data_IF_737350856946
#
_entry.id   IF_737350856946
#
_cell.length_a   1.000
_cell.length_b   1.000
_cell.length_c   1.000
_cell.angle_alpha   90.00
_cell.angle_beta   90.00
_cell.angle_gamma   90.00
#
_symmetry.space_group_name_H-M   'P 1'
#
loop_
_entity.id
_entity.type
_entity.pdbx_description
1 polymer ?
#
# COMPACT_ATOMS: atom_id res chain seq x y z
N UNK A 1 -2.37 5.10 -0.04
CA UNK A 1 -1.73 4.32 0.51
C UNK A 1 -2.22 5.57 2.26
N UNK A 2 -2.04 5.00 3.03
CA UNK A 2 -2.16 5.63 4.62
C UNK A 2 -1.56 4.78 5.92
N UNK A 3 -1.28 5.32 6.90
CA UNK A 3 -0.29 4.68 7.93
C UNK A 3 -1.52 4.34 9.11
N UNK A 4 -1.39 2.63 9.13
CA UNK A 4 -2.62 2.46 10.25
C UNK A 4 -1.46 2.24 11.54
N UNK A 5 -2.08 2.19 13.05
CA UNK A 5 -1.19 1.57 14.21
C UNK A 5 -1.97 0.69 14.24
N UNK A 6 -1.52 -0.42 15.24
CA UNK A 6 -1.64 -1.89 15.52
C UNK A 6 -1.35 -1.87 16.51
N UNK A 7 -2.30 -2.29 17.87
CA UNK A 7 -1.79 -2.83 19.45
C UNK A 7 -2.05 -4.29 19.29
N UNK A 8 -1.06 -4.47 19.98
CA UNK A 8 -1.68 -6.62 20.24
C UNK A 8 -2.59 -6.83 21.64
N UNK A 9 -3.31 -7.46 21.97
CA UNK A 9 -4.28 -7.52 22.70
C UNK A 9 -5.77 -7.02 22.47
N UNK A 10 -6.74 -7.98 22.74
CA UNK A 10 -8.25 -7.04 22.08
C UNK A 10 -8.41 -6.27 23.39
N UNK A 11 -8.85 -4.92 23.21
CA UNK A 11 -9.33 -4.01 24.37
C UNK A 11 -10.34 -3.19 23.80
N UNK A 12 -11.83 -3.53 23.98
CA UNK A 12 -12.74 -2.66 24.29
C UNK A 12 -12.85 -1.71 24.62
N UNK A 13 -12.53 -1.03 25.88
CA UNK A 13 -12.39 -0.25 26.31
C UNK A 13 -11.21 1.06 25.88
N UNK A 14 -10.36 0.20 25.47
CA UNK A 14 -9.57 1.37 24.57
C UNK A 14 -10.01 1.49 23.31
N UNK A 15 -10.79 0.55 22.66
CA UNK A 15 -11.72 1.41 21.14
C UNK A 15 -12.30 2.17 22.23
N UNK A 16 -13.08 2.06 22.77
CA UNK A 16 -13.95 3.00 23.28
C UNK A 16 -13.84 4.46 23.87
N UNK A 17 -12.40 4.53 24.26
CA UNK A 17 -11.24 5.69 24.85
C UNK A 17 -10.98 6.21 23.68
N UNK A 18 -10.71 5.69 22.53
CA UNK A 18 -9.90 6.37 21.60
C UNK A 18 -10.98 6.83 20.69
N UNK A 19 -12.49 5.95 20.34
CA UNK A 19 -13.26 6.66 19.74
C UNK A 19 -13.71 7.75 20.44
N UNK A 20 -14.33 7.70 21.78
CA UNK A 20 -14.81 9.08 22.25
C UNK A 20 -13.87 10.53 22.44
N UNK A 21 -12.71 10.39 21.51
CA UNK A 21 -11.92 11.48 21.58
C UNK A 21 -11.66 11.55 19.74
N UNK A 22 -12.78 11.36 18.96
CA UNK A 22 -12.69 11.34 17.54
C UNK A 22 -11.71 10.58 16.81
N UNK A 23 -10.90 9.21 17.60
CA UNK A 23 -10.18 8.68 16.53
C UNK A 23 -10.61 7.58 16.52
N UNK A 24 -10.81 7.59 15.18
CA UNK A 24 -11.26 5.71 14.63
C UNK A 24 -10.60 4.40 14.73
N UNK A 25 -10.85 3.90 15.97
CA UNK A 25 -10.44 2.50 16.59
C UNK A 25 -11.20 1.08 15.92
N UNK A 26 -10.67 0.24 15.50
CA UNK A 26 -11.77 -0.73 15.00
C UNK A 26 -10.92 -2.32 15.95
N UNK A 27 -11.51 -2.87 16.60
CA UNK A 27 -11.33 -4.64 17.20
C UNK A 27 -11.27 -5.32 16.17
N UNK A 28 -9.71 -6.02 15.97
CA UNK A 28 -9.87 -7.11 15.14
C UNK A 28 -9.39 -8.55 16.15
N UNK A 29 -9.03 -9.58 15.15
CA UNK A 29 -9.10 -10.73 15.97
C UNK A 29 -7.36 -10.29 16.07
N UNK A 30 -7.06 -10.60 17.58
CA UNK A 30 -5.59 -10.22 17.89
C UNK A 30 -5.42 -8.99 18.62
N UNK A 31 -5.88 -7.93 18.06
CA UNK A 31 -5.75 -6.42 18.49
C UNK A 31 -6.66 -5.63 18.44
N UNK A 32 -5.53 -4.33 17.77
CA UNK A 32 -6.86 -3.38 17.90
C UNK A 32 -5.95 -2.46 16.67
N UNK A 33 -6.54 -1.99 15.32
CA UNK A 33 -6.78 -1.09 14.33
C UNK A 33 -6.87 0.09 14.89
N UNK A 34 -6.17 1.07 14.55
CA UNK A 34 -6.30 2.55 14.63
C UNK A 34 -6.00 3.49 13.63
N UNK A 35 -6.67 3.85 13.05
CA UNK A 35 -6.61 4.75 11.73
C UNK A 35 -5.93 6.46 12.36
N UNK A 36 -5.06 6.53 11.92
CA UNK A 36 -4.12 7.83 12.52
C UNK A 36 -5.01 9.47 11.62
N UNK A 37 -5.15 10.27 12.94
CA UNK A 37 -5.68 11.65 11.90
C UNK A 37 -4.27 12.00 11.37
N UNK A 38 -5.17 12.03 10.12
CA UNK A 38 -4.29 13.03 8.83
C UNK A 38 -4.36 14.50 8.99
N UNK A 39 -3.20 15.11 9.43
CA UNK A 39 -3.24 16.38 9.48
C UNK A 39 -3.30 17.41 8.09
N UNK A 40 -4.17 18.41 8.10
CA UNK A 40 -3.95 19.36 6.37
C UNK A 40 -3.12 19.41 6.09
N UNK A 41 -2.62 19.39 4.74
CA UNK A 41 -1.53 19.44 3.83
C UNK A 41 -1.61 20.58 3.76
N UNK A 42 -0.09 21.47 4.10
CA UNK A 42 -0.16 22.40 3.44
C UNK A 42 -0.03 23.00 2.18
N UNK A 43 0.45 22.00 1.47
CA UNK A 43 0.60 21.92 -0.05
C UNK A 43 0.15 20.58 -0.84
N UNK A 44 -0.31 20.78 -2.04
CA UNK A 44 -0.74 19.43 -2.77
C UNK A 44 0.76 18.65 -3.10
N UNK A 45 1.74 18.77 -3.06
CA UNK A 45 3.00 18.29 -3.45
C UNK A 45 3.17 17.79 -1.55
N UNK A 46 3.04 18.18 -0.83
CA UNK A 46 3.12 17.62 0.74
C UNK A 46 3.08 16.48 0.72
N UNK A 47 3.11 15.33 1.33
CA UNK A 47 2.91 14.08 1.67
C UNK A 47 1.88 13.98 2.86
N UNK A 48 1.56 13.30 2.80
CA UNK A 48 0.11 12.92 3.91
C UNK A 48 1.18 12.45 5.77
N UNK A 49 0.81 13.27 6.26
CA UNK A 49 1.05 13.21 7.74
C UNK A 49 0.40 13.17 8.79
N UNK A 50 0.65 12.66 9.25
CA UNK A 50 -0.29 11.66 10.63
C UNK A 50 0.05 11.83 11.69
N UNK A 51 -0.72 12.22 12.85
CA UNK A 51 -0.42 12.31 14.42
C UNK A 51 -0.77 11.06 15.00
N UNK A 52 0.28 10.88 15.78
CA UNK A 52 0.27 9.67 16.86
C UNK A 52 -0.37 9.90 18.17
N UNK A 53 -1.22 9.37 18.41
CA UNK A 53 -1.85 9.74 19.74
C UNK A 53 -0.45 9.01 20.74
N UNK A 54 -0.59 9.47 22.17
CA UNK A 54 -0.01 9.23 22.80
C UNK A 54 -0.02 7.91 23.48
N UNK A 55 -1.20 7.56 23.73
CA UNK A 55 -1.65 6.15 23.85
C UNK A 55 -1.51 4.83 22.62
N UNK A 56 -1.11 5.28 21.57
CA UNK A 56 -0.95 4.48 20.79
C UNK A 56 1.01 4.99 20.38
N UNK A 57 1.58 5.14 20.74
CA UNK A 57 3.17 6.03 20.51
C UNK A 57 3.96 4.87 20.89
N UNK A 58 3.76 3.36 21.35
CA UNK A 58 4.12 2.42 21.27
C UNK A 58 3.56 1.29 20.13
N UNK A 59 2.68 1.49 19.24
CA UNK A 59 2.19 0.72 18.53
C UNK A 59 2.66 0.50 17.43
N UNK A 60 2.76 -0.51 16.74
CA UNK A 60 3.38 -1.22 15.48
C UNK A 60 2.70 -0.42 14.25
N UNK A 61 3.37 0.51 13.23
CA UNK A 61 2.63 0.90 12.46
C UNK A 61 2.89 0.21 11.26
N UNK A 62 1.84 0.47 10.45
CA UNK A 62 1.60 -0.13 8.93
C UNK A 62 1.55 0.40 7.89
N UNK A 63 1.73 0.35 6.95
CA UNK A 63 1.66 0.77 5.67
C UNK A 63 0.33 0.11 5.01
N UNK A 64 -0.67 0.41 4.83
CA UNK A 64 -1.90 0.11 4.44
C UNK A 64 -1.84 0.37 2.59
N UNK A 65 -1.65 -0.19 1.70
CA UNK A 65 -1.33 -0.47 0.40
C UNK A 65 -2.53 -1.37 -0.66
N UNK A 66 -2.68 -1.43 -1.90
CA UNK A 66 -3.31 -1.94 -2.78
C UNK A 66 -2.98 -1.91 -4.08
N UNK A 67 -3.21 -3.14 -4.24
CA UNK A 67 -2.98 -3.83 -5.93
C UNK A 67 -4.20 -3.03 -6.42
N UNK A 68 -3.92 -2.51 -7.58
CA UNK A 68 -5.26 -1.77 -8.43
C UNK A 68 -5.16 -1.72 -9.69
N UNK A 69 -5.95 -0.93 -10.70
CA UNK A 69 -5.84 -0.36 -11.71
C UNK A 69 -5.94 -1.64 -12.77
N UNK A 70 -5.45 -1.18 -14.18
CA UNK A 70 -6.06 -2.46 -15.26
C UNK A 70 -5.54 -1.43 -16.55
N UNK A 71 -5.87 -1.96 -17.52
CA UNK A 71 -6.32 -2.09 -19.21
C UNK A 71 -7.48 -1.06 -19.55
N UNK A 72 -7.64 -0.11 -19.25
CA UNK A 72 -9.50 0.11 -19.17
C UNK A 72 -9.26 0.76 -20.47
N UNK A 73 -8.58 1.87 -21.16
CA UNK A 73 -8.15 2.65 -22.11
C UNK A 73 -6.85 2.17 -22.75
N UNK A 74 -6.65 2.86 -23.78
CA UNK A 74 -5.33 2.61 -25.09
C UNK A 74 -4.28 2.99 -23.21
N UNK A 75 -4.33 3.49 -22.19
CA UNK A 75 -3.26 4.17 -21.69
C UNK A 75 -3.19 4.03 -19.92
N UNK A 76 -3.95 2.10 -20.05
CA UNK A 76 -4.15 1.98 -19.33
C UNK A 76 -2.76 1.97 -17.80
N UNK A 77 -2.65 1.68 -16.19
CA UNK A 77 -1.52 1.40 -15.59
C UNK A 77 -2.11 0.67 -14.73
N UNK A 78 -1.26 -0.76 -14.05
CA UNK A 78 -1.59 -1.47 -13.25
C UNK A 78 -0.60 -1.70 -12.69
N UNK A 79 -0.90 -1.06 -10.91
CA UNK A 79 -0.31 -1.32 -9.91
C UNK A 79 -0.19 -2.52 -8.96
N UNK A 80 1.05 -3.30 -8.69
CA UNK A 80 1.55 -4.54 -7.94
C UNK A 80 1.87 -4.08 -6.76
N UNK A 81 1.81 -4.69 -5.57
CA UNK A 81 2.73 -4.43 -4.56
C UNK A 81 3.23 -5.69 -3.77
N UNK A 82 4.53 -5.38 -3.26
CA UNK A 82 6.09 -6.68 -2.95
C UNK A 82 6.54 -5.87 -1.99
N UNK A 83 7.53 -7.27 -1.51
CA UNK A 83 8.28 -6.81 -0.41
C UNK A 83 9.44 -6.19 -1.18
N UNK A 84 10.41 -5.56 -0.11
CA UNK A 84 11.68 -5.11 -0.71
C UNK A 84 12.56 -6.13 -1.20
N UNK A 85 12.14 -7.52 -0.87
CA UNK A 85 12.98 -8.73 -1.38
C UNK A 85 12.49 -8.67 -3.36
N UNK A 86 11.04 -7.84 -3.50
CA UNK A 86 10.53 -8.31 -4.76
C UNK A 86 9.84 -9.80 -4.39
N UNK A 87 9.97 -10.29 -4.00
CA UNK A 87 8.38 -11.10 -3.69
C UNK A 87 7.23 -11.14 -3.22
N UNK A 88 5.82 -11.30 -3.93
CA UNK A 88 4.65 -11.42 -3.83
C UNK A 88 4.48 -11.19 -1.62
N UNK A 89 3.62 -10.05 -1.48
CA UNK A 89 2.84 -10.18 -0.22
C UNK A 89 1.50 -11.15 -0.36
N UNK A 90 1.22 -11.72 0.82
CA UNK A 90 -0.03 -12.27 1.49
C UNK A 90 -0.81 -11.18 1.55
N UNK A 91 -2.13 -10.93 0.82
CA UNK A 91 -3.42 -10.01 1.07
C UNK A 91 -4.26 -10.23 2.20
N UNK A 92 -4.53 -9.22 2.81
CA UNK A 92 -5.23 -9.04 3.75
C UNK A 92 -6.96 -9.71 3.46
N UNK A 93 -7.34 -9.26 2.42
CA UNK A 93 -8.37 -9.00 1.94
C UNK A 93 -8.21 -8.97 0.04
N UNK A 94 -9.14 -9.45 -0.57
CA UNK A 94 -9.36 -9.46 -1.53
C UNK A 94 -10.70 -9.51 -2.14
N UNK A 95 -11.58 -8.04 -2.82
CA UNK A 95 -12.78 -8.19 -3.20
C UNK A 95 -13.18 -9.08 -4.41
N UNK A 96 -14.54 -9.82 -3.87
CA UNK A 96 -14.85 -10.71 -4.59
C UNK A 96 -15.95 -10.22 -5.54
N UNK A 97 -16.53 -8.77 -5.13
CA UNK A 97 -17.90 -8.59 -6.06
C UNK A 97 -18.30 -6.88 -5.96
N UNK A 98 -18.88 -6.44 -6.80
CA UNK A 98 -19.11 -5.10 -7.51
C UNK A 98 -18.15 -4.45 -8.29
N UNK A 99 -18.37 -3.37 -8.43
CA UNK A 99 -17.71 -2.87 -10.06
C UNK A 99 -15.91 -2.63 -9.94
N UNK A 100 -15.42 -4.02 -10.10
CA UNK A 100 -13.78 -4.14 -9.66
C UNK A 100 -13.10 -3.61 -10.98
N UNK A 101 -13.81 -3.36 -12.33
CA UNK A 101 -12.91 -3.14 -13.45
C UNK A 101 -12.41 -1.84 -13.35
N UNK A 102 -10.82 -2.29 -13.18
CA UNK A 102 -10.01 -1.26 -12.86
C UNK A 102 -9.65 -0.68 -11.60
N UNK A 103 -10.36 -0.83 -10.58
CA UNK A 103 -10.26 -0.89 -8.79
C UNK A 103 -9.31 -1.67 -8.16
N UNK A 104 -9.71 -1.39 -6.76
CA UNK A 104 -8.51 -2.57 -6.20
C UNK A 104 -8.98 -3.70 -6.04
N UNK A 105 -7.84 -4.29 -5.96
CA UNK A 105 -7.87 -5.86 -6.60
C UNK A 105 -7.17 -6.90 -5.26
N UNK A 106 -6.48 -5.98 -4.12
CA UNK A 106 -5.74 -6.80 -3.08
C UNK A 106 -5.70 -5.59 -2.06
N UNK A 107 -5.79 -5.99 -1.29
CA UNK A 107 -5.14 -5.15 0.19
C UNK A 107 -4.28 -6.05 0.88
N UNK A 108 -2.79 -4.79 1.32
CA UNK A 108 -1.78 -5.04 2.27
C UNK A 108 -1.90 -4.28 3.18
N UNK A 109 -1.44 -4.75 4.64
CA UNK A 109 -1.09 -4.32 5.42
C UNK A 109 0.62 -5.14 5.62
N UNK A 110 1.55 -3.97 5.80
CA UNK A 110 2.70 -4.07 5.65
C UNK A 110 3.72 -3.19 6.72
N UNK A 111 4.67 -3.66 7.68
CA UNK A 111 5.12 -3.26 8.58
C UNK A 111 6.31 -2.68 8.19
N UNK A 112 6.49 -1.24 8.85
CA UNK A 112 7.79 -0.23 8.12
C UNK A 112 8.11 0.06 6.15
N UNK A 113 8.13 -0.45 5.92
CA UNK A 113 8.49 -0.55 4.16
C UNK A 113 7.87 -1.67 3.42
N UNK A 114 7.49 -0.92 1.80
CA UNK A 114 7.00 -1.64 1.45
C UNK A 114 7.09 -1.52 -0.37
N UNK A 115 7.42 -2.09 -1.47
CA UNK A 115 7.49 -2.03 -2.67
C UNK A 115 6.38 -1.63 -3.43
N UNK A 116 5.62 -0.41 -3.98
CA UNK A 116 4.89 -0.60 -5.20
C UNK A 116 5.44 -0.83 -6.75
N UNK A 117 5.18 -1.94 -8.05
CA UNK A 117 5.57 -1.23 -8.99
C UNK A 117 4.31 -1.35 -9.84
N UNK A 118 4.16 -0.13 -10.87
CA UNK A 118 3.58 0.29 -11.69
C UNK A 118 3.87 0.11 -13.06
N UNK A 119 3.14 -0.91 -14.03
CA UNK A 119 3.49 -1.51 -14.75
C UNK A 119 1.97 -0.22 -15.84
N UNK A 120 2.80 0.56 -17.43
CA UNK A 120 2.06 1.29 -18.32
C UNK A 120 1.96 0.88 -19.41
N UNK A 121 0.17 0.71 -19.83
CA UNK A 121 0.48 -0.06 -21.12
C UNK A 121 0.70 0.38 -22.56
N UNK A 122 0.79 1.71 -22.70
CA UNK A 122 1.28 2.66 -23.89
C UNK A 122 2.82 2.47 -24.00
N UNK A 123 3.49 2.45 -23.52
CA UNK A 123 4.95 2.44 -23.15
C UNK A 123 6.30 1.31 -22.76
N UNK A 124 5.30 -0.14 -22.22
CA UNK A 124 5.80 -0.97 -21.82
C UNK A 124 6.74 -0.46 -20.84
N UNK A 125 7.31 0.84 -20.05
CA UNK A 125 7.52 1.22 -18.96
C UNK A 125 6.67 0.86 -17.75
N UNK A 126 7.71 0.49 -16.62
CA UNK A 126 7.57 0.17 -15.17
C UNK A 126 7.97 1.14 -14.24
N UNK A 127 7.55 1.78 -13.09
CA UNK A 127 8.21 2.44 -12.26
C UNK A 127 8.07 1.26 -11.12
N UNK A 128 8.95 1.38 -10.46
CA UNK A 128 9.47 1.08 -8.97
C UNK A 128 9.75 1.77 -8.16
N UNK A 129 8.84 2.25 -6.84
CA UNK A 129 8.41 2.68 -6.28
C UNK A 129 9.04 2.18 -4.63
N UNK A 130 9.49 2.51 -3.62
CA UNK A 130 9.74 2.21 -2.05
C UNK A 130 8.66 3.37 -1.21
N UNK A 131 8.24 2.72 -0.37
CA UNK A 131 8.01 3.40 0.42
C UNK A 131 7.72 3.05 2.21
N UNK A 132 8.38 4.02 3.05
CA UNK A 132 8.56 3.41 4.32
C UNK A 132 8.41 4.76 5.01
N UNK A 133 7.82 4.19 6.28
CA UNK A 133 7.72 4.96 7.13
C UNK A 133 8.50 5.73 8.15
N UNK A 134 8.42 6.92 7.91
CA UNK A 134 9.12 8.41 8.65
C UNK A 134 8.85 8.39 9.92
N UNK A 135 9.41 8.64 10.73
CA UNK A 135 8.81 9.08 12.48
C UNK A 135 9.46 10.05 12.80
N UNK A 136 8.93 11.35 13.22
CA UNK A 136 9.51 12.47 13.57
C UNK A 136 8.90 12.92 15.11
N UNK A 137 9.24 12.58 16.42
CA UNK A 137 8.46 12.62 17.59
C UNK A 137 7.07 11.93 17.45
N UNK A 138 5.93 12.79 17.32
CA UNK A 138 4.34 12.52 17.00
C UNK A 138 4.00 12.28 15.81
N UNK A 139 5.11 12.67 15.08
CA UNK A 139 4.07 12.77 13.65
C UNK A 139 4.98 11.36 12.35
N UNK A 140 4.12 11.09 11.76
CA UNK A 140 4.84 9.77 10.55
C UNK A 140 3.82 10.16 9.62
N UNK A 141 4.63 9.50 8.50
CA UNK A 141 4.11 9.91 7.33
C UNK A 141 4.87 8.81 6.38
N UNK A 142 4.85 8.67 5.15
CA UNK A 142 5.25 7.83 4.12
C UNK A 142 5.95 8.67 3.60
N UNK A 143 7.35 8.52 3.43
CA UNK A 143 8.45 8.63 2.36
C UNK A 143 8.39 7.42 0.98
N UNK A 144 7.90 8.50 0.16
CA UNK A 144 8.26 7.80 -1.23
C UNK A 144 9.36 7.92 -2.03
N UNK A 145 10.01 6.94 -2.23
CA UNK A 145 11.39 7.22 -3.28
C UNK A 145 11.70 6.21 -4.40
N UNK A 146 11.46 7.13 -5.08
CA UNK A 146 11.34 6.09 -7.12
C UNK A 146 12.72 5.83 -7.33
N UNK A 147 12.83 4.72 -7.06
CA UNK A 147 13.97 3.71 -7.09
C UNK A 147 14.30 3.50 -8.83
N UNK A 148 13.32 3.40 -9.50
CA UNK A 148 13.76 3.46 -11.00
C UNK A 148 12.72 3.37 -11.89
N UNK A 149 12.95 3.93 -12.87
CA UNK A 149 11.57 4.24 -14.43
C UNK A 149 12.27 3.73 -15.57
N UNK A 150 11.40 2.64 -16.75
CA UNK A 150 12.12 2.90 -17.69
C UNK A 150 11.10 1.19 -18.66
N UNK A 151 11.85 1.23 -19.62
CA UNK A 151 10.99 -0.49 -20.10
C UNK A 151 11.42 -1.42 -19.60
N UNK A 152 11.14 -2.11 -19.14
CA UNK A 152 10.36 -3.76 -18.78
C UNK A 152 12.18 -4.46 -19.45
N UNK A 153 12.52 -4.25 -20.69
CA UNK A 153 13.28 -4.92 -21.12
C UNK A 153 14.78 -4.63 -20.61
N UNK A 154 15.40 -3.56 -20.74
CA UNK A 154 16.20 -2.93 -20.06
C UNK A 154 16.38 -2.22 -18.26
N UNK A 155 15.41 -3.58 -18.13
CA UNK A 155 15.44 -3.69 -16.13
C UNK A 155 16.93 -3.72 -16.07
N UNK A 156 17.94 -2.73 -15.43
CA UNK A 156 19.13 -3.01 -14.68
C UNK A 156 19.17 -4.20 -13.57
N UNK A 157 20.25 -4.87 -13.52
CA UNK A 157 20.48 -6.40 -12.84
C UNK A 157 20.58 -5.41 -11.20
N UNK A 158 20.42 -4.09 -10.56
CA UNK A 158 20.51 -3.70 -9.48
C UNK A 158 18.82 -3.97 -9.02
N UNK A 159 17.80 -3.86 -9.75
CA UNK A 159 16.76 -4.54 -9.66
C UNK A 159 16.40 -5.68 -10.04
N UNK A 160 16.84 -6.31 -10.56
CA UNK A 160 16.49 -7.96 -10.89
C UNK A 160 15.51 -8.37 -10.34
N UNK A 161 15.70 -8.47 -9.10
CA UNK A 161 14.75 -8.82 -7.98
C UNK A 161 13.24 -8.57 -7.94
N UNK A 162 13.17 -7.34 -8.64
CA UNK A 162 11.71 -6.75 -9.11
C UNK A 162 11.06 -7.59 -9.83
N UNK A 163 11.89 -8.08 -10.65
CA UNK A 163 11.76 -8.82 -12.08
C UNK A 163 10.12 -8.95 -12.47
N UNK A 164 10.01 -10.36 -11.20
CA UNK A 164 8.56 -10.72 -11.06
C UNK A 164 7.49 -9.74 -11.19
N UNK A 165 7.89 -8.81 -10.50
CA UNK A 165 6.89 -8.11 -9.96
C UNK A 165 6.32 -6.96 -11.18
N UNK A 166 7.88 -6.44 -11.98
CA UNK A 166 7.48 -5.67 -12.98
C UNK A 166 6.60 -6.28 -14.44
N UNK A 167 6.69 -7.34 -14.42
CA UNK A 167 6.31 -8.62 -15.46
C UNK A 167 4.72 -8.95 -14.88
N UNK A 168 4.29 -8.88 -13.80
CA UNK A 168 2.94 -8.48 -13.32
C UNK A 168 2.08 -7.63 -13.52
N UNK A 169 2.83 -6.07 -13.29
CA UNK A 169 2.71 -5.05 -13.21
C UNK A 169 2.34 -4.78 -14.98
N UNK A 170 3.49 -4.91 -15.48
CA UNK A 170 2.84 -4.47 -16.86
C UNK A 170 1.83 -5.64 -17.45
N UNK A 171 1.53 -7.00 -17.68
CA UNK A 171 0.66 -7.85 -17.50
C UNK A 171 -0.84 -6.85 -16.85
N UNK A 172 -0.82 -6.67 -15.48
CA UNK A 172 -1.91 -6.23 -14.89
C UNK A 172 -1.78 -4.60 -15.85
N UNK A 173 -1.29 -4.10 -16.07
CA UNK A 173 -1.70 -2.81 -17.09
C UNK A 173 -2.20 -2.85 -18.38
N UNK A 174 -2.15 -4.39 -18.78
CA UNK A 174 -2.33 -4.94 -20.27
C UNK A 174 -3.80 -5.17 -19.88
N UNK A 175 -4.40 -5.60 -18.41
CA UNK A 175 -5.42 -6.58 -18.48
C UNK A 175 -6.78 -5.88 -18.42
N UNK A 176 -7.54 -6.15 -19.78
CA UNK A 176 -8.80 -5.17 -19.99
C UNK A 176 -9.88 -5.01 -19.07
N UNK A 177 -10.51 -4.35 -18.42
CA UNK A 177 -11.92 -4.58 -17.44
C UNK A 177 -11.09 -4.78 -16.30
N UNK A 178 -9.86 -5.12 -15.97
CA UNK A 178 -8.95 -5.67 -15.09
C UNK A 178 -9.99 -5.98 -13.79
N UNK A 179 -9.68 -7.20 -13.09
CA UNK A 179 -10.84 -7.41 -11.84
C UNK A 179 -9.63 -8.87 -11.04
N UNK A 180 -8.81 -8.97 -11.37
CA UNK A 180 -8.05 -9.84 -10.87
C UNK A 180 -6.86 -9.37 -10.52
N UNK A 181 -6.28 -10.19 -8.94
CA UNK A 181 -4.92 -10.07 -8.72
C UNK A 181 -4.29 -10.68 -9.25
N UNK A 182 -2.60 -9.70 -9.84
CA UNK A 182 -1.52 -10.04 -10.65
C UNK A 182 -0.24 -10.42 -9.60
N UNK A 183 0.05 -10.46 -8.77
CA UNK A 183 0.57 -10.35 -7.84
C UNK A 183 0.61 -10.34 -5.99
N UNK A 184 0.46 -11.56 -5.90
CA UNK A 184 -0.05 -12.03 -4.49
C UNK A 184 0.49 -13.51 -4.26
N UNK A 185 1.21 -13.54 -3.19
CA UNK A 185 0.47 -14.90 -2.30
C UNK A 185 -0.30 -15.74 -2.24
N UNK A 186 -0.77 -16.86 -2.77
CA UNK A 186 -1.87 -17.23 -2.23
C UNK A 186 -2.42 -17.93 -0.46
N UNK A 187 -3.23 -17.94 -0.40
CA UNK A 187 -3.84 -18.06 0.78
C UNK A 187 -3.89 -19.45 1.55
#
# INVERSE_FOLDING_TARGET
MKVTARINGENQSFVDTLTQRGITAKLVKGGVIVELPARKKKSWSDPDTYEVPAEVNDAKLFIEVTEHGGGMTNTGSGTVVCGLSGKPLRPYYVPRGGHLACGTHAYFSVPNAVVTVTGYRRDDNVTIEEHRIVRDGNVVWIESKKLWSGELEVLPESFSRFRAAAEAASAKGNCYHCRCVHFAEAR
#
